data_IF_897132411857
#
_entry.id   IF_897132411857
#
_cell.length_a   1.000
_cell.length_b   1.000
_cell.length_c   1.000
_cell.angle_alpha   90.00
_cell.angle_beta   90.00
_cell.angle_gamma   90.00
#
_symmetry.space_group_name_H-M   'P 1'
#
loop_
_entity.id
_entity.type
_entity.pdbx_description
1 polymer ?
#
# COMPACT_ATOMS: atom_id res chain seq x y z
N UNK A 1 5.83 9.53 5.73
CA UNK A 1 4.19 10.05 4.92
C UNK A 1 4.64 10.91 3.88
N UNK A 2 3.61 10.98 2.96
CA UNK A 2 4.26 11.91 1.93
C UNK A 2 3.98 13.59 2.17
N UNK A 3 2.94 13.70 3.14
CA UNK A 3 2.62 14.85 3.77
C UNK A 3 2.48 15.15 5.31
N UNK A 4 1.84 15.73 5.93
CA UNK A 4 1.42 16.09 7.28
C UNK A 4 0.15 15.31 7.50
N UNK A 5 -0.83 16.11 6.71
CA UNK A 5 -2.29 15.49 7.11
C UNK A 5 -2.20 13.78 7.18
N UNK A 6 -1.67 13.18 6.03
CA UNK A 6 -1.42 11.49 6.05
C UNK A 6 -0.50 11.08 7.06
N UNK A 7 0.17 11.82 7.73
CA UNK A 7 0.84 11.43 9.43
C UNK A 7 -0.29 11.57 10.13
N UNK A 8 -0.79 12.86 10.57
CA UNK A 8 -1.74 13.10 11.38
C UNK A 8 -3.04 11.72 11.59
N UNK A 9 -3.65 11.26 10.64
CA UNK A 9 -4.50 10.64 9.84
C UNK A 9 -3.89 9.15 10.20
N UNK A 10 -2.23 8.77 10.11
CA UNK A 10 -1.72 7.86 10.55
C UNK A 10 -1.64 7.57 12.06
N UNK A 11 -0.99 8.72 12.78
CA UNK A 11 -0.91 9.04 14.43
C UNK A 11 -2.45 8.17 14.87
N UNK A 12 -3.50 8.93 14.12
CA UNK A 12 -4.89 9.07 14.71
C UNK A 12 -5.37 7.20 14.72
N UNK A 13 -5.22 6.89 13.53
CA UNK A 13 -5.75 5.42 13.37
C UNK A 13 -4.76 4.37 14.62
N UNK A 14 -3.23 4.80 14.52
CA UNK A 14 -2.18 4.03 15.52
C UNK A 14 -3.27 4.00 16.79
N UNK A 15 -4.14 4.66 17.20
CA UNK A 15 -4.06 5.20 18.81
C UNK A 15 -5.64 4.59 18.87
N UNK A 16 -6.27 4.77 17.58
CA UNK A 16 -7.82 4.04 17.63
C UNK A 16 -8.32 3.05 17.13
N UNK A 17 -7.62 1.95 15.91
CA UNK A 17 -7.79 0.72 15.97
C UNK A 17 -7.41 -0.16 16.84
N UNK A 18 -8.87 -1.26 16.92
CA UNK A 18 -8.94 -2.13 18.46
C UNK A 18 -7.79 -2.69 18.36
N UNK A 19 -7.55 -3.18 19.71
CA UNK A 19 -6.05 -4.31 19.55
C UNK A 19 -6.52 -5.67 19.48
N UNK A 20 -7.91 -6.33 19.01
CA UNK A 20 -7.90 -7.24 18.76
C UNK A 20 -7.99 -7.68 17.11
N UNK A 21 -7.36 -6.65 16.25
CA UNK A 21 -7.27 -6.24 15.18
C UNK A 21 -5.65 -5.54 14.89
N UNK A 22 -5.20 -5.33 15.86
CA UNK A 22 -4.21 -4.80 15.70
C UNK A 22 -2.84 -5.37 16.91
N UNK A 23 -1.99 -6.34 16.53
CA UNK A 23 -1.31 -6.96 17.27
C UNK A 23 -0.04 -5.93 18.02
N UNK A 24 0.10 -4.75 17.51
CA UNK A 24 1.41 -3.56 18.23
C UNK A 24 0.52 -2.33 19.03
N UNK A 25 -0.70 -2.08 18.79
CA UNK A 25 -1.26 -1.58 19.36
C UNK A 25 -1.08 -0.72 21.04
N UNK A 26 -0.47 -1.82 21.83
CA UNK A 26 0.18 -0.91 22.95
C UNK A 26 1.51 -0.14 22.94
N UNK A 27 2.01 -1.09 22.20
CA UNK A 27 3.41 -0.67 21.78
C UNK A 27 2.97 1.26 20.90
N UNK A 28 2.40 1.04 19.68
CA UNK A 28 1.64 2.50 19.27
C UNK A 28 0.67 3.41 20.35
N UNK A 29 0.26 2.62 21.55
CA UNK A 29 -0.33 3.64 22.65
C UNK A 29 0.88 4.41 23.38
N UNK A 30 2.14 3.26 23.83
CA UNK A 30 2.45 4.20 23.99
C UNK A 30 3.89 4.93 23.84
N UNK A 31 4.37 4.58 22.50
CA UNK A 31 5.41 4.98 21.68
C UNK A 31 5.27 5.60 20.51
N UNK A 32 3.92 5.72 20.17
CA UNK A 32 3.17 6.21 19.19
C UNK A 32 3.50 5.41 17.58
N UNK A 33 3.46 5.45 16.72
CA UNK A 33 3.74 5.19 15.19
C UNK A 33 5.18 5.30 14.50
N UNK A 34 5.56 6.43 14.68
CA UNK A 34 6.59 7.09 13.86
C UNK A 34 8.07 6.85 14.14
N UNK A 35 9.28 6.35 13.36
CA UNK A 35 10.19 6.45 13.84
C UNK A 35 10.92 6.96 14.27
N UNK A 36 10.78 8.27 14.36
CA UNK A 36 10.79 9.81 14.65
C UNK A 36 9.94 10.76 14.63
N UNK A 37 10.30 12.45 14.76
CA UNK A 37 9.36 12.99 15.01
C UNK A 37 9.03 13.92 13.45
N UNK A 38 10.28 13.53 12.24
CA UNK A 38 10.00 13.79 10.84
C UNK A 38 8.60 13.33 10.42
N UNK A 39 7.87 12.27 11.30
CA UNK A 39 7.14 11.06 10.36
C UNK A 39 7.52 10.67 9.11
N UNK A 40 8.49 10.40 8.49
CA UNK A 40 8.54 9.92 7.37
C UNK A 40 8.31 8.27 7.32
N UNK A 41 8.81 7.51 8.31
CA UNK A 41 8.62 5.96 8.24
C UNK A 41 7.50 5.83 10.05
N UNK A 42 6.89 4.81 9.57
CA UNK A 42 6.59 3.68 10.56
C UNK A 42 7.80 3.29 11.09
N UNK A 43 7.68 2.96 12.50
CA UNK A 43 8.31 2.11 13.21
C UNK A 43 8.60 0.82 12.94
N UNK A 44 9.61 0.55 13.38
CA UNK A 44 10.04 -0.85 13.08
C UNK A 44 9.81 -1.89 14.01
N UNK A 45 9.07 -2.63 14.19
CA UNK A 45 8.97 -3.54 15.48
C UNK A 45 9.43 -5.00 14.71
N UNK A 46 10.36 -6.01 15.53
CA UNK A 46 10.72 -7.12 15.08
C UNK A 46 10.72 -7.72 13.31
N UNK A 47 11.27 -6.52 12.96
CA UNK A 47 11.61 -6.27 11.08
C UNK A 47 10.32 -6.05 10.30
N UNK A 48 9.55 -5.50 10.66
CA UNK A 48 8.52 -4.85 9.81
C UNK A 48 8.00 -3.82 10.48
N UNK A 49 6.93 -2.71 9.20
CA UNK A 49 6.10 -2.14 9.76
C UNK A 49 5.64 -2.54 11.37
N UNK A 50 5.65 -1.63 11.91
CA UNK A 50 4.20 -1.58 13.21
C UNK A 50 3.21 -2.11 13.12
N UNK A 51 2.60 -1.77 11.45
CA UNK A 51 1.16 -2.34 11.99
C UNK A 51 1.36 -3.81 10.83
N UNK A 52 2.14 -4.02 10.95
CA UNK A 52 1.72 -5.87 10.42
C UNK A 52 1.57 -6.59 11.79
N UNK A 53 0.51 -7.45 11.31
CA UNK A 53 0.35 -7.84 11.96
C UNK A 53 1.45 -9.43 11.52
N UNK A 54 1.52 -10.17 12.73
CA UNK A 54 2.62 -11.35 12.04
C UNK A 54 1.51 -12.75 11.79
N UNK A 55 1.89 -13.32 11.31
CA UNK A 55 1.83 -14.49 10.71
C UNK A 55 1.11 -15.53 12.02
N UNK A 56 0.11 -15.83 12.58
CA UNK A 56 -0.96 -16.74 13.15
C UNK A 56 -1.56 -15.51 14.52
N UNK A 57 -1.63 -14.03 14.32
CA UNK A 57 -2.35 -13.35 15.06
C UNK A 57 -3.66 -13.28 14.95
N UNK A 58 -4.33 -13.66 16.43
CA UNK A 58 -5.58 -14.03 16.12
C UNK A 58 -6.52 -12.87 15.34
N UNK A 59 -6.32 -11.77 15.12
CA UNK A 59 -6.90 -10.72 14.87
C UNK A 59 -6.62 -10.92 13.30
N UNK A 60 -6.16 -11.76 12.35
CA UNK A 60 -5.64 -11.58 10.97
C UNK A 60 -4.29 -11.07 11.03
N UNK A 61 -3.76 -11.93 9.75
CA UNK A 61 -1.92 -11.12 9.71
C UNK A 61 -2.82 -10.22 8.18
N UNK A 62 -1.80 -9.56 8.44
CA UNK A 62 -1.47 -8.37 7.36
C UNK A 62 -1.31 -7.27 7.88
N UNK A 63 -1.93 -6.37 7.10
CA UNK A 63 -2.23 -4.77 7.59
C UNK A 63 -2.81 -4.46 8.52
N UNK A 64 -2.62 -4.67 9.86
CA UNK A 64 -3.92 -3.72 10.82
C UNK A 64 -4.60 -2.71 9.80
N UNK A 65 -4.06 -2.08 9.16
CA UNK A 65 -4.39 -0.67 8.12
C UNK A 65 -5.74 -1.27 7.60
N UNK A 66 -5.72 -2.30 7.20
CA UNK A 66 -6.10 -2.78 5.80
C UNK A 66 -7.26 -3.54 6.69
N UNK A 67 -7.17 -4.28 7.59
CA UNK A 67 -8.05 -5.16 8.40
C UNK A 67 -8.96 -4.08 8.79
N UNK A 68 -8.81 -3.19 9.75
CA UNK A 68 -9.10 -2.09 10.00
C UNK A 68 -10.58 -0.98 8.87
N UNK A 69 -10.23 -0.99 7.92
CA UNK A 69 -10.67 -0.57 6.77
C UNK A 69 -11.97 -1.49 6.21
N UNK A 70 -11.36 -2.88 6.29
CA UNK A 70 -12.33 -3.64 5.82
C UNK A 70 -13.59 -4.17 6.87
N UNK A 71 -13.07 -3.74 8.23
CA UNK A 71 -14.09 -3.72 9.23
C UNK A 71 -15.10 -2.80 9.41
N UNK A 72 -14.38 -1.83 9.05
CA UNK A 72 -15.47 -0.36 9.08
C UNK A 72 -16.35 -0.76 7.64
N UNK A 73 -15.61 -1.32 6.58
CA UNK A 73 -16.85 -1.38 5.04
C UNK A 73 -16.08 -0.19 4.56
N UNK A 74 -14.88 0.42 4.58
CA UNK A 74 -14.27 1.48 4.06
C UNK A 74 -13.43 1.13 3.12
N UNK A 75 -12.90 2.05 2.17
CA UNK A 75 -11.92 1.61 0.93
C UNK A 75 -10.10 2.01 1.97
N UNK A 76 -9.62 0.99 1.81
CA UNK A 76 -8.46 0.95 2.35
C UNK A 76 -7.35 2.08 1.68
N UNK A 77 -7.66 2.77 1.31
CA UNK A 77 -6.92 3.68 0.76
C UNK A 77 -7.35 5.14 1.72
N UNK A 78 -8.49 4.98 2.15
CA UNK A 78 -9.06 6.18 3.29
C UNK A 78 -8.10 5.52 4.82
N UNK A 79 -7.56 4.72 5.05
CA UNK A 79 -6.70 3.89 5.98
C UNK A 79 -5.23 3.83 5.57
N UNK A 80 -4.91 3.36 4.50
CA UNK A 80 -3.59 3.19 4.54
C UNK A 80 -2.79 4.52 4.14
N UNK A 81 -0.96 4.28 4.08
CA UNK A 81 -0.45 5.64 3.78
C UNK A 81 -0.38 5.11 2.24
N UNK A 82 -0.20 6.20 1.46
CA UNK A 82 0.05 6.50 -0.24
C UNK A 82 0.95 5.34 -0.55
N UNK A 83 1.89 5.62 -0.34
CA UNK A 83 3.10 4.24 -0.90
C UNK A 83 2.47 2.97 -0.46
N UNK A 84 1.65 2.35 0.80
CA UNK A 84 1.19 1.06 0.61
C UNK A 84 0.15 1.27 -0.10
N UNK A 85 -0.93 2.11 -0.40
CA UNK A 85 -1.93 1.68 -1.75
C UNK A 85 -1.45 1.79 -2.80
N UNK A 86 -0.43 2.24 -2.99
CA UNK A 86 -0.24 2.83 -4.41
C UNK A 86 0.46 1.64 -5.25
N UNK A 87 1.70 0.89 -3.94
CA UNK A 87 1.76 -0.76 -4.62
C UNK A 87 0.82 -1.24 -5.30
N UNK A 88 0.50 -2.30 -6.11
CA UNK A 88 2.10 -2.20 -7.22
C UNK A 88 1.84 -1.05 -8.05
N UNK A 89 1.28 0.03 -8.17
CA UNK A 89 1.03 1.03 -9.70
C UNK A 89 1.97 1.91 -8.97
N UNK A 90 2.61 2.53 -10.46
CA UNK A 90 3.33 4.11 -9.98
C UNK A 90 2.54 4.28 -11.47
N UNK A 91 3.08 5.73 -10.95
CA UNK A 91 2.62 6.79 -11.90
C UNK A 91 4.02 7.95 -11.96
N UNK A 92 4.77 7.78 -13.56
CA UNK A 92 5.73 9.00 -13.45
C UNK A 92 4.88 10.11 -14.26
N UNK A 93 5.26 11.09 -14.21
CA UNK A 93 5.04 12.21 -14.42
C UNK A 93 6.00 13.13 -15.20
N UNK A 94 5.50 13.62 -16.37
CA UNK A 94 6.57 14.01 -17.47
C UNK A 94 6.43 15.57 -17.33
N UNK A 95 7.05 16.34 -18.00
CA UNK A 95 7.64 17.86 -18.13
C UNK A 95 6.26 18.11 -18.97
N UNK A 96 5.87 17.71 -19.96
CA UNK A 96 5.10 18.17 -21.07
C UNK A 96 3.83 18.17 -20.60
N UNK A 97 3.44 17.48 -19.30
CA UNK A 97 1.93 17.17 -18.55
C UNK A 97 1.64 15.90 -18.68
N UNK A 98 2.17 14.82 -19.69
CA UNK A 98 1.60 13.49 -19.27
C UNK A 98 2.26 12.71 -18.50
N UNK A 99 1.64 11.57 -17.86
CA UNK A 99 1.66 10.61 -17.18
C UNK A 99 1.90 9.28 -17.78
N UNK A 100 2.63 8.17 -17.35
CA UNK A 100 2.83 7.11 -17.57
C UNK A 100 2.62 6.04 -16.22
N UNK A 101 1.49 5.69 -16.21
CA UNK A 101 1.00 4.48 -15.28
C UNK A 101 1.48 2.86 -15.30
N UNK A 102 2.29 2.20 -15.04
CA UNK A 102 3.33 1.75 -14.71
C UNK A 102 3.37 0.75 -13.36
N UNK A 103 3.67 -0.68 -13.86
CA UNK A 103 3.74 -1.28 -12.00
C UNK A 103 5.33 -0.52 -11.70
N UNK A 104 5.38 -0.69 -9.98
CA UNK A 104 6.81 -0.60 -10.06
C UNK A 104 7.49 -1.74 -10.17
N UNK A 105 8.71 -1.24 -10.33
CA UNK A 105 10.22 -1.98 -10.69
C UNK A 105 11.52 -1.86 -9.30
N UNK A 106 12.24 -3.23 -9.70
CA UNK A 106 13.43 -2.94 -8.46
C UNK A 106 14.26 -1.90 -8.78
N UNK A 107 13.97 -1.30 -9.71
CA UNK A 107 15.06 0.09 -9.87
C UNK A 107 14.59 1.51 -9.74
N UNK A 108 13.15 1.23 -9.14
CA UNK A 108 12.85 2.94 -8.60
C UNK A 108 12.78 3.12 -7.17
N UNK A 109 13.85 1.76 -6.74
CA UNK A 109 14.06 1.57 -5.20
C UNK A 109 15.86 1.95 -5.42
N UNK A 110 15.96 3.37 -4.96
CA UNK A 110 17.60 3.91 -4.92
C UNK A 110 18.48 2.39 -5.59
N UNK A 111 18.02 2.81 -7.02
CA UNK A 111 18.47 1.93 -8.62
C UNK A 111 18.69 0.73 -8.12
N UNK A 112 17.82 0.15 -7.18
CA UNK A 112 18.10 -1.42 -7.17
C UNK A 112 18.91 -2.22 -6.71
N UNK A 113 19.65 -1.02 -5.74
CA UNK A 113 21.26 -1.85 -5.62
C UNK A 113 21.42 -2.64 -4.08
N UNK A 114 20.10 -2.21 -3.21
CA UNK A 114 19.81 -2.70 -1.71
C UNK A 114 19.40 -4.10 -1.67
N UNK A 115 19.46 -4.87 -1.47
CA UNK A 115 18.89 -6.27 -1.14
C UNK A 115 17.20 -5.63 -0.84
N UNK A 116 16.30 -5.97 -1.08
CA UNK A 116 14.76 -6.39 -0.88
C UNK A 116 14.34 -7.18 -0.95
N UNK A 117 13.27 -8.10 -0.57
CA UNK A 117 12.29 -8.78 -0.31
C UNK A 117 11.32 -8.34 -1.74
N UNK A 118 10.95 -8.70 -2.57
CA UNK A 118 10.60 -8.29 -3.84
C UNK A 118 9.17 -9.15 -4.35
N UNK A 119 8.22 -8.15 -4.44
CA UNK A 119 7.07 -9.41 -5.02
C UNK A 119 7.35 -9.18 -6.66
N UNK A 120 7.08 -10.16 -7.16
CA UNK A 120 7.42 -9.90 -8.21
C UNK A 120 5.78 -9.33 -9.29
N UNK A 121 5.82 -8.07 -9.50
CA UNK A 121 5.00 -7.68 -10.41
C UNK A 121 4.94 -8.04 -12.16
N UNK A 122 5.74 -9.09 -12.59
CA UNK A 122 5.93 -9.53 -13.69
C UNK A 122 5.31 -10.84 -13.84
N UNK A 123 5.08 -11.49 -14.95
CA UNK A 123 4.75 -12.74 -15.20
C UNK A 123 5.83 -13.87 -15.04
N UNK A 124 5.54 -14.80 -14.42
CA UNK A 124 6.39 -16.13 -14.18
C UNK A 124 6.93 -15.71 -15.71
N UNK A 125 8.61 -15.91 -15.50
CA UNK A 125 9.13 -16.35 -16.64
C UNK A 125 9.14 -17.41 -17.04
N UNK A 126 10.23 -18.01 -18.24
CA UNK A 126 10.21 -19.60 -18.60
C UNK A 126 9.99 -20.62 -17.29
N UNK A 127 10.03 -20.05 -15.85
CA UNK A 127 10.26 -21.02 -15.18
C UNK A 127 8.20 -20.86 -14.70
N UNK A 128 7.85 -21.61 -14.51
CA UNK A 128 6.62 -22.21 -14.38
C UNK A 128 6.34 -22.25 -12.86
N UNK A 129 7.11 -22.32 -12.36
CA UNK A 129 6.93 -22.15 -10.71
C UNK A 129 6.81 -21.18 -10.18
N UNK A 130 7.05 -19.74 -10.98
CA UNK A 130 6.46 -18.76 -10.63
C UNK A 130 5.54 -18.27 -10.67
N UNK A 131 4.72 -17.45 -9.58
CA UNK A 131 3.41 -16.83 -9.73
C UNK A 131 2.89 -15.75 -10.68
N UNK A 132 2.26 -16.02 -11.43
CA UNK A 132 2.11 -14.71 -12.55
C UNK A 132 1.38 -13.58 -11.50
N UNK A 133 1.75 -12.34 -12.06
CA UNK A 133 0.82 -11.39 -11.63
C UNK A 133 -0.12 -10.78 -11.93
N UNK A 134 -0.87 -10.46 -11.67
CA UNK A 134 -2.23 -9.99 -12.49
C UNK A 134 -3.22 -10.92 -13.61
N UNK A 135 -3.45 -11.76 -12.84
CA UNK A 135 -4.40 -12.79 -13.11
C UNK A 135 -5.40 -13.13 -12.89
N UNK A 136 -6.03 -11.97 -12.54
CA UNK A 136 -7.63 -11.76 -11.56
C UNK A 136 -8.54 -12.10 -12.83
N UNK A 137 -9.79 -12.35 -12.70
CA UNK A 137 -10.70 -12.48 -13.86
C UNK A 137 -11.30 -11.29 -13.97
N UNK A 138 -10.92 -10.03 -13.12
CA UNK A 138 -11.66 -8.66 -13.25
C UNK A 138 -9.88 -7.73 -13.53
N UNK A 139 -10.46 -6.91 -14.72
CA UNK A 139 -8.95 -5.99 -14.93
C UNK A 139 -9.04 -4.99 -13.97
N UNK A 140 -7.50 -5.16 -13.74
CA UNK A 140 -6.97 -3.86 -13.23
C UNK A 140 -7.81 -2.40 -13.42
N UNK A 141 -8.65 -2.09 -14.00
CA UNK A 141 -8.64 -0.98 -14.74
C UNK A 141 -10.16 -0.86 -13.65
N UNK A 142 -11.09 -1.82 -13.37
CA UNK A 142 -11.71 -2.60 -12.61
C UNK A 142 -11.78 -2.74 -10.80
N UNK A 143 -11.07 -3.50 -10.73
CA UNK A 143 -10.32 -3.72 -9.47
C UNK A 143 -10.08 -3.00 -8.51
N UNK A 144 -8.75 -2.12 -9.49
CA UNK A 144 -8.01 -0.98 -8.19
C UNK A 144 -8.09 0.43 -9.12
N UNK A 145 -9.86 0.58 -9.38
CA UNK A 145 -10.33 2.14 -9.62
C UNK A 145 -10.26 3.22 -8.80
N UNK A 146 -10.41 2.49 -7.47
CA UNK A 146 -10.26 4.00 -6.86
C UNK A 146 -8.53 4.13 -6.37
N UNK A 147 -7.49 3.35 -6.53
CA UNK A 147 -6.18 3.28 -6.62
C UNK A 147 -5.93 4.16 -8.07
N UNK A 148 -6.47 3.69 -8.88
CA UNK A 148 -6.00 4.03 -10.26
C UNK A 148 -6.83 5.95 -10.09
N UNK A 149 -7.94 6.10 -9.16
CA UNK A 149 -8.53 7.54 -9.08
C UNK A 149 -7.81 8.21 -8.44
N UNK A 150 -7.17 8.12 -7.26
CA UNK A 150 -6.55 8.52 -6.58
C UNK A 150 -5.15 9.01 -7.32
N UNK A 151 -4.17 8.12 -8.17
CA UNK A 151 -3.40 8.26 -8.84
C UNK A 151 -3.21 9.11 -9.95
N UNK A 152 -4.25 8.61 -10.79
CA UNK A 152 -4.14 9.48 -12.00
C UNK A 152 -5.05 10.70 -12.09
N UNK A 153 -5.50 10.60 -11.17
CA UNK A 153 -6.96 11.01 -11.11
C UNK A 153 -8.55 10.80 -12.14
N UNK A 154 -9.49 11.31 -11.75
CA UNK A 154 -11.30 10.67 -12.15
C UNK A 154 -11.08 10.26 -13.15
N UNK A 155 -10.90 11.61 -13.98
CA UNK A 155 -11.50 11.47 -15.58
C UNK A 155 -10.12 10.31 -15.91
N UNK A 156 -8.98 10.11 -15.79
CA UNK A 156 -7.89 9.16 -16.63
C UNK A 156 -8.78 7.94 -15.77
N UNK A 157 -8.80 8.26 -14.68
CA UNK A 157 -9.38 6.30 -14.03
C UNK A 157 -10.61 5.96 -14.69
N UNK A 158 -11.88 7.10 -15.09
CA UNK A 158 -13.32 6.02 -15.80
C UNK A 158 -12.53 5.80 -17.43
N UNK A 159 -11.64 6.49 -17.93
CA UNK A 159 -11.06 5.91 -19.10
C UNK A 159 -10.82 4.96 -19.22
N UNK A 160 -9.70 4.56 -17.95
CA UNK A 160 -9.27 3.61 -18.40
C UNK A 160 -10.04 2.01 -17.87
N UNK A 161 -10.90 2.39 -16.83
CA UNK A 161 -12.08 1.09 -16.67
C UNK A 161 -12.59 0.99 -17.67
N UNK A 162 -13.17 2.06 -18.76
CA UNK A 162 -14.13 1.69 -19.94
C UNK A 162 -13.63 1.29 -21.23
N UNK A 163 -12.00 1.06 -20.93
CA UNK A 163 -11.16 0.86 -22.60
C UNK A 163 -11.13 -0.69 -22.30
N UNK A 164 -11.33 -1.41 -21.42
CA UNK A 164 -11.26 -3.46 -21.31
C UNK A 164 -12.91 -3.31 -21.30
N UNK A 165 -13.92 -2.42 -21.73
CA UNK A 165 -15.23 -3.45 -21.56
C UNK A 165 -15.35 -3.46 -23.38
#
# INVERSE_FOLDING_TARGET
MIDEDEALRIAALGLTIDEAIFQYADAAFEGGVFSDENRTNTRVIDGACIFHNRPGFAGGEGCALHLAAMQDDENPIEYKPSICWQAPLKVDHHDDGSKTLRPWKRPDWDGGLESMAWCCTTKGGDDEALASAFVGDVTVGESLHAELRGLVGPEIAVQLRERHR
#
